data_IF_647598440208
#
_entry.id   IF_647598440208
#
_cell.length_a   1.000
_cell.length_b   1.000
_cell.length_c   1.000
_cell.angle_alpha   90.00
_cell.angle_beta   90.00
_cell.angle_gamma   90.00
#
_symmetry.space_group_name_H-M   'P 1'
#
loop_
_entity.id
_entity.type
_entity.pdbx_description
1 polymer ?
#
# COMPACT_ATOMS: atom_id res chain seq x y z
N UNK A 1 -4.00 -23.21 -4.68
CA UNK A 1 -3.84 -22.70 -3.54
C UNK A 1 -2.60 -21.62 -4.37
N UNK A 2 -3.03 -19.76 -4.40
CA UNK A 2 -2.16 -18.64 -5.00
C UNK A 2 -1.08 -18.63 -3.53
N UNK A 3 0.14 -18.59 -3.76
CA UNK A 3 1.07 -18.01 -2.62
C UNK A 3 1.29 -17.08 -3.54
N UNK A 4 0.51 -15.77 -2.22
CA UNK A 4 0.75 -14.18 -2.44
C UNK A 4 2.08 -14.19 -3.04
N UNK A 5 2.87 -13.35 -3.98
CA UNK A 5 3.94 -12.68 -4.49
C UNK A 5 4.80 -12.03 -3.08
N UNK A 6 6.18 -12.25 -3.42
CA UNK A 6 6.84 -11.83 -2.58
C UNK A 6 7.33 -10.30 -2.46
N UNK A 7 7.67 -9.88 -1.46
CA UNK A 7 7.69 -8.13 -0.75
C UNK A 7 8.94 -7.98 -1.69
N UNK A 8 9.29 -6.79 -2.75
CA UNK A 8 10.59 -6.26 -2.98
C UNK A 8 11.12 -5.52 -1.88
N UNK A 9 12.74 -5.69 -1.63
CA UNK A 9 13.36 -4.31 -0.62
C UNK A 9 13.02 -3.18 -0.50
N UNK A 10 11.97 -2.54 -1.48
CA UNK A 10 11.52 -1.27 -1.22
C UNK A 10 9.82 -1.66 -0.70
N UNK A 11 9.93 -2.51 0.14
CA UNK A 11 8.66 -3.12 0.95
C UNK A 11 7.39 -3.15 0.05
N UNK A 12 6.98 -3.18 -1.07
CA UNK A 12 6.66 -3.23 -2.09
C UNK A 12 6.05 -4.69 -3.09
N UNK A 13 4.69 -4.73 -3.25
CA UNK A 13 4.84 -6.00 -4.02
C UNK A 13 3.44 -5.94 -5.26
N UNK A 14 3.25 -6.05 -6.15
CA UNK A 14 2.34 -6.13 -7.06
C UNK A 14 1.60 -7.43 -6.88
N UNK A 15 0.04 -7.72 -6.61
CA UNK A 15 -0.29 -8.91 -6.36
C UNK A 15 -1.19 -9.34 -7.84
N UNK A 16 -1.58 -10.59 -7.61
CA UNK A 16 -1.96 -11.02 -8.95
C UNK A 16 -3.60 -10.24 -9.64
N UNK A 17 -4.54 -10.21 -8.76
CA UNK A 17 -5.40 -8.70 -9.62
C UNK A 17 -4.88 -7.28 -9.39
N UNK A 18 -3.29 -6.97 -9.90
CA UNK A 18 -3.03 -5.61 -10.41
C UNK A 18 -2.62 -5.18 -8.80
N UNK A 19 -3.71 -4.52 -7.54
CA UNK A 19 -3.34 -4.51 -6.69
C UNK A 19 -1.83 -4.05 -6.36
N UNK A 20 -1.03 -3.12 -5.83
CA UNK A 20 -0.14 -2.56 -5.12
C UNK A 20 -0.38 -2.95 -3.57
N UNK A 21 0.44 -3.61 -2.71
CA UNK A 21 0.48 -3.51 -1.37
C UNK A 21 1.88 -3.35 -1.06
N UNK A 22 1.78 -2.48 0.23
CA UNK A 22 2.93 -2.36 1.02
C UNK A 22 3.21 -3.24 2.03
N UNK A 23 4.38 -3.60 2.72
CA UNK A 23 4.46 -4.79 3.83
C UNK A 23 3.22 -3.84 5.20
N UNK A 24 3.15 -2.87 5.44
CA UNK A 24 2.44 -2.18 6.21
C UNK A 24 1.09 -2.89 6.27
N UNK A 25 0.54 -3.24 5.20
CA UNK A 25 -0.92 -4.09 5.06
C UNK A 25 -1.31 -2.97 4.39
N UNK A 26 -1.29 -1.95 3.55
CA UNK A 26 -1.84 -1.14 3.05
C UNK A 26 -1.72 -1.51 1.47
N UNK A 27 -2.89 -1.17 0.60
CA UNK A 27 -2.85 -1.81 -0.62
C UNK A 27 -3.62 -0.55 -1.51
N UNK A 28 -3.44 0.02 -2.56
CA UNK A 28 -3.81 0.85 -3.81
C UNK A 28 -4.14 -0.40 -4.97
N UNK A 29 -5.42 -0.10 -5.63
CA UNK A 29 -5.80 -0.73 -6.88
C UNK A 29 -5.53 0.47 -8.14
N UNK A 30 -5.30 -0.17 -9.47
CA UNK A 30 -5.09 0.42 -10.34
C UNK A 30 -6.68 1.16 -11.06
N UNK A 31 -6.61 2.77 -11.07
CA UNK A 31 -7.78 3.46 -11.79
C UNK A 31 -7.82 3.01 -12.97
N UNK A 32 -9.04 3.30 -13.92
CA UNK A 32 -9.10 3.45 -15.11
C UNK A 32 -8.14 4.71 -16.22
N UNK A 33 -7.82 5.72 -15.29
CA UNK A 33 -6.52 6.81 -15.41
C UNK A 33 -5.52 6.57 -15.04
N UNK A 34 -4.73 5.32 -14.99
CA UNK A 34 -3.75 5.09 -14.96
C UNK A 34 -2.88 5.37 -13.91
N UNK A 35 -3.94 5.83 -12.47
CA UNK A 35 -3.87 6.04 -11.56
C UNK A 35 -3.49 5.05 -10.37
N UNK A 36 -3.06 5.25 -9.08
CA UNK A 36 -3.50 4.52 -7.90
C UNK A 36 -4.35 4.55 -7.27
N UNK A 37 -5.59 3.95 -7.35
CA UNK A 37 -6.60 4.50 -5.61
C UNK A 37 -6.35 3.66 -4.31
N UNK A 38 -6.37 4.58 -3.47
CA UNK A 38 -6.42 4.08 -2.15
C UNK A 38 -7.44 2.46 -2.07
N UNK A 39 -7.66 1.02 -0.89
CA UNK A 39 -8.11 0.33 -0.71
C UNK A 39 -8.65 0.73 0.52
N UNK A 40 -9.82 1.05 0.75
CA UNK A 40 -10.27 1.79 2.00
C UNK A 40 -10.25 0.63 2.82
N UNK A 41 -10.76 -0.88 2.65
CA UNK A 41 -10.56 -1.95 3.15
C UNK A 41 -9.00 -2.06 3.95
N UNK A 42 -8.36 -2.02 3.25
CA UNK A 42 -6.52 -1.68 3.51
C UNK A 42 -6.14 -1.18 4.78
N UNK A 43 -6.60 0.42 4.65
CA UNK A 43 -6.76 0.86 5.56
C UNK A 43 -6.97 0.54 7.18
N UNK A 44 -7.65 -0.13 7.26
CA UNK A 44 -8.10 -0.75 8.52
C UNK A 44 -7.09 -1.82 9.35
N UNK A 45 -6.79 -2.76 8.26
CA UNK A 45 -5.40 -3.37 8.40
C UNK A 45 -4.15 -2.45 9.11
N UNK A 46 -4.06 -1.27 8.57
CA UNK A 46 -2.35 -0.50 8.10
C UNK A 46 -2.57 -0.14 9.31
N UNK A 47 -3.71 0.68 9.48
CA UNK A 47 -3.63 1.29 11.21
C UNK A 47 -3.72 0.53 12.25
N UNK A 48 -4.47 -0.74 12.02
CA UNK A 48 -4.19 -1.66 13.32
C UNK A 48 -3.06 -2.23 13.37
N UNK A 49 -2.00 -2.54 12.12
CA UNK A 49 -0.17 -3.15 12.29
C UNK A 49 0.02 -1.94 13.02
N UNK A 50 -0.01 -0.90 12.11
CA UNK A 50 1.14 0.71 13.34
C UNK A 50 0.67 0.88 14.62
N UNK A 51 -0.94 0.84 15.01
CA UNK A 51 -1.26 0.60 16.34
C UNK A 51 -0.28 -0.48 17.14
N UNK A 52 -0.50 -1.44 16.57
CA UNK A 52 0.71 -2.63 17.57
C UNK A 52 1.90 -2.64 17.25
N UNK A 53 2.96 -1.56 16.33
CA UNK A 53 4.00 -1.08 16.01
C UNK A 53 4.01 -0.01 17.42
N UNK A 54 3.25 0.13 18.18
CA UNK A 54 3.09 1.16 19.21
C UNK A 54 3.19 3.04 18.44
N UNK A 55 2.87 3.08 17.16
CA UNK A 55 2.87 4.60 16.57
C UNK A 55 1.31 4.99 17.27
N UNK A 56 1.49 6.60 16.87
CA UNK A 56 0.43 7.85 17.06
C UNK A 56 -0.26 7.75 16.16
N UNK A 57 -1.26 8.31 16.10
CA UNK A 57 -2.28 9.00 15.06
C UNK A 57 -1.25 9.44 14.23
N UNK A 58 -0.72 10.83 14.48
CA UNK A 58 -0.04 11.47 13.85
C UNK A 58 1.13 10.82 12.91
N UNK A 59 2.19 9.68 13.70
CA UNK A 59 2.87 8.94 12.86
C UNK A 59 2.09 8.20 11.64
N UNK A 60 0.78 7.53 11.87
CA UNK A 60 0.01 6.87 11.20
C UNK A 60 -0.05 8.09 9.92
N UNK A 61 -0.69 9.07 9.54
CA UNK A 61 -1.06 9.95 8.94
C UNK A 61 0.43 10.33 7.95
N UNK A 62 1.17 10.60 8.75
CA UNK A 62 2.71 10.69 8.09
C UNK A 62 3.04 9.93 7.54
N UNK A 63 2.66 8.55 7.62
CA UNK A 63 3.60 7.28 6.86
C UNK A 63 2.09 7.17 5.88
N UNK A 64 1.31 7.57 6.14
CA UNK A 64 -0.24 7.08 4.84
C UNK A 64 0.16 7.74 3.84
N UNK A 65 0.48 9.21 4.16
CA UNK A 65 0.97 10.55 2.85
C UNK A 65 1.88 9.81 2.15
N UNK A 66 3.52 9.65 3.00
CA UNK A 66 4.40 9.24 2.24
C UNK A 66 4.19 7.68 1.64
N UNK A 67 3.42 6.81 1.83
CA UNK A 67 3.21 5.48 0.92
C UNK A 67 2.21 5.79 -0.11
N UNK A 68 1.55 6.58 -0.06
CA UNK A 68 0.40 7.88 -0.86
C UNK A 68 1.22 7.82 -2.10
N UNK A 69 2.01 9.29 -1.67
CA UNK A 69 2.96 9.56 -2.82
C UNK A 69 3.96 8.64 -3.34
N UNK A 70 4.84 7.52 -2.98
CA UNK A 70 5.95 6.29 -3.47
C UNK A 70 4.93 6.16 -4.07
N UNK A 71 3.62 5.50 -3.43
CA UNK A 71 2.76 4.73 -4.49
C UNK A 71 2.86 5.11 -6.14
N UNK A 72 2.54 6.61 -5.60
CA UNK A 72 2.06 7.18 -7.33
C UNK A 72 3.40 7.17 -8.20
N UNK A 73 4.63 7.89 -7.04
CA UNK A 73 5.93 8.13 -7.85
C UNK A 73 6.55 6.56 -8.42
N UNK A 74 6.49 5.59 -7.84
CA UNK A 74 6.98 4.26 -8.62
C UNK A 74 6.24 3.52 -9.64
N UNK A 75 4.55 3.63 -9.48
CA UNK A 75 3.63 2.53 -10.15
C UNK A 75 2.73 3.45 -11.16
N UNK A 76 2.75 4.84 -11.08
CA UNK A 76 1.99 5.20 -12.27
C UNK A 76 3.10 5.64 -13.37
N UNK A 77 2.15 5.24 -14.68
CA UNK A 77 2.82 5.20 -15.78
C UNK A 77 4.28 4.02 -15.90
N UNK A 78 4.41 2.64 -14.91
CA UNK A 78 4.25 1.55 -15.24
C UNK A 78 3.45 0.49 -15.67
N UNK A 79 3.72 0.26 -16.41
CA UNK A 79 2.78 -0.55 -16.88
C UNK A 79 3.83 -1.94 -17.89
#
# INVERSE_FOLDING_TARGET
MSTLPKFAANGWRRLDNGNIQHLSGLEFAPDPYERLKLVDASLSVFIRNLRHEGATEQQAERLLHKLTQQAAEQFVGLH
#
